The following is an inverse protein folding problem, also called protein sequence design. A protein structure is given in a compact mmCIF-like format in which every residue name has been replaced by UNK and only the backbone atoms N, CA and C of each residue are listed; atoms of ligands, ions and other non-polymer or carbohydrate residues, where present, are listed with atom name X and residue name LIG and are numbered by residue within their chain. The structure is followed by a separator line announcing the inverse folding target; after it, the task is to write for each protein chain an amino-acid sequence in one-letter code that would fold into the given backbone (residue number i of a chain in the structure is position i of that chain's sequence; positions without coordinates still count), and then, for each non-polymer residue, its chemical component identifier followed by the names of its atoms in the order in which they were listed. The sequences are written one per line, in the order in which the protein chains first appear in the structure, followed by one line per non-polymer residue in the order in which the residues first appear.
data_IF_786220641439
#
_entry.id   IF_786220641439
#
_cell.length_a   1.000
_cell.length_b   1.000
_cell.length_c   1.000
_cell.angle_alpha   90.00
_cell.angle_beta   90.00
_cell.angle_gamma   90.00
#
_symmetry.space_group_name_H-M   'P 1'
#
loop_
_entity.id
_entity.type
_entity.pdbx_description
1 polymer ?
#
# COMPACT_ATOMS: atom_id res chain seq x y z
N UNK A 1 14.49 3.29 22.55
CA UNK A 1 13.96 1.89 21.10
C UNK A 1 13.14 2.87 20.20
N UNK A 2 13.45 3.24 19.21
CA UNK A 2 12.41 3.60 18.12
C UNK A 2 12.14 2.43 17.76
N UNK A 3 11.05 2.29 17.39
CA UNK A 3 10.36 1.31 16.93
C UNK A 3 9.62 1.40 15.59
N UNK A 4 10.58 1.20 14.45
CA UNK A 4 10.59 0.89 13.12
C UNK A 4 8.87 0.17 12.68
N UNK A 5 7.81 0.65 13.01
CA UNK A 5 6.62 0.42 12.59
C UNK A 5 7.06 1.15 11.52
N UNK A 6 7.45 0.57 9.93
CA UNK A 6 6.49 0.65 8.74
C UNK A 6 7.04 -0.21 8.02
N UNK A 7 6.62 -1.77 7.57
CA UNK A 7 6.60 -2.47 6.49
C UNK A 7 7.09 -1.64 5.02
N UNK A 8 6.53 -0.02 5.12
CA UNK A 8 6.09 0.50 3.46
C UNK A 8 6.96 1.61 3.98
N UNK A 9 7.94 1.99 2.85
CA UNK A 9 8.31 2.81 1.97
C UNK A 9 7.33 3.41 1.34
N UNK A 10 7.25 5.23 1.88
CA UNK A 10 6.74 6.22 0.85
C UNK A 10 7.77 6.10 -0.09
N UNK A 11 7.37 6.02 -1.64
CA UNK A 11 7.73 6.49 -2.45
C UNK A 11 7.63 8.15 -3.44
N UNK A 12 8.21 8.62 -4.40
CA UNK A 12 7.86 9.88 -4.98
C UNK A 12 6.10 10.05 -5.25
N UNK A 13 5.80 11.26 -4.87
CA UNK A 13 4.43 11.06 -4.87
C UNK A 13 3.19 10.84 -4.40
N UNK A 14 2.57 9.62 -4.60
CA UNK A 14 1.25 8.88 -3.89
C UNK A 14 1.67 7.44 -4.03
N UNK A 15 3.06 7.13 -4.47
CA UNK A 15 3.56 5.50 -4.51
C UNK A 15 3.90 5.22 -2.89
N UNK A 16 3.50 4.25 -2.79
CA UNK A 16 4.36 3.36 -1.95
C UNK A 16 4.22 1.92 -1.86
N UNK A 17 5.22 1.30 -1.26
CA UNK A 17 5.65 -0.27 -1.46
C UNK A 17 5.96 -0.68 -0.03
N UNK A 18 5.42 -2.40 -0.28
CA UNK A 18 5.19 -3.28 0.60
C UNK A 18 6.54 -4.10 0.42
N UNK A 19 7.03 -4.67 1.68
CA UNK A 19 8.05 -4.80 2.42
C UNK A 19 7.64 -5.93 2.47
N UNK A 20 7.64 -7.34 2.47
CA UNK A 20 7.41 -8.71 3.27
C UNK A 20 7.97 -9.20 4.04
N UNK A 21 7.90 -9.49 5.20
CA UNK A 21 9.68 -10.15 5.93
C UNK A 21 10.31 -11.20 5.49
N UNK A 22 9.54 -11.52 4.62
CA UNK A 22 10.08 -13.59 3.49
C UNK A 22 10.37 -12.63 2.31
N UNK A 23 10.80 -11.61 2.39
CA UNK A 23 11.15 -11.05 0.60
C UNK A 23 12.81 -11.08 0.44
N UNK A 24 13.49 -11.55 0.09
CA UNK A 24 14.78 -11.63 -0.63
C UNK A 24 15.31 -10.51 -1.30
N UNK A 25 16.76 -10.21 -0.18
CA UNK A 25 17.23 -8.51 -0.70
C UNK A 25 17.43 -8.68 -1.93
N UNK A 26 17.29 -9.45 -3.27
CA UNK A 26 16.85 -9.39 -4.76
C UNK A 26 15.55 -8.55 -5.27
N UNK A 27 14.68 -9.48 -4.10
CA UNK A 27 13.54 -9.26 -5.05
C UNK A 27 12.99 -8.19 -5.09
N UNK A 28 12.60 -7.67 -6.00
CA UNK A 28 11.69 -6.32 -6.08
C UNK A 28 10.50 -6.33 -5.53
N UNK A 29 10.51 -4.95 -4.81
CA UNK A 29 8.79 -4.79 -3.80
C UNK A 29 7.94 -4.45 -4.89
N UNK A 30 6.77 -4.60 -4.47
CA UNK A 30 5.70 -4.23 -5.90
C UNK A 30 5.07 -3.08 -5.27
N UNK A 31 5.04 -2.51 -6.17
CA UNK A 31 4.98 -0.72 -6.23
C UNK A 31 3.51 -0.10 -6.55
N UNK A 32 3.13 0.09 -5.14
CA UNK A 32 1.09 0.86 -5.24
C UNK A 32 0.90 2.51 -5.54
N UNK A 33 0.77 2.45 -6.47
CA UNK A 33 -0.11 4.07 -6.05
C UNK A 33 -0.98 4.25 -5.89
N UNK A 34 -1.36 4.94 -4.44
CA UNK A 34 -2.52 5.28 -3.21
C UNK A 34 -3.21 6.63 -4.87
N UNK A 35 -4.09 5.83 -5.61
CA UNK A 35 -5.38 6.83 -6.03
C UNK A 35 -6.31 7.52 -5.12
N UNK A 36 -5.85 8.39 -4.77
CA UNK A 36 -6.71 9.31 -4.22
C UNK A 36 -8.22 9.45 -4.66
N UNK A 37 -8.63 8.29 -5.50
CA UNK A 37 -9.53 8.35 -6.15
C UNK A 37 -11.51 8.77 -5.38
N UNK A 38 -12.18 8.88 -4.88
CA UNK A 38 -13.49 8.71 -4.08
C UNK A 38 -13.59 7.47 -4.91
N UNK A 39 -14.16 6.04 -4.14
CA UNK A 39 -14.51 5.10 -4.38
C UNK A 39 -15.86 5.29 -4.36
N UNK A 40 -16.76 5.59 -5.61
CA UNK A 40 -18.25 5.44 -5.78
C UNK A 40 -19.12 4.26 -5.76
N UNK A 41 -19.64 3.97 -4.23
CA UNK A 41 -20.26 2.57 -3.90
C UNK A 41 -21.42 3.02 -3.99
N UNK A 42 -21.77 2.16 -4.71
CA UNK A 42 -23.58 2.07 -4.88
C UNK A 42 -24.19 0.86 -4.13
N UNK A 43 -24.88 1.30 -3.02
CA UNK A 43 -25.60 0.67 -2.43
C UNK A 43 -26.88 0.07 -2.92
N UNK A 44 -26.56 -1.39 -3.39
CA UNK A 44 -28.07 -1.45 -3.75
C UNK A 44 -29.32 -2.34 -2.39
N UNK A 45 -30.09 -1.91 -2.41
CA UNK A 45 -30.87 -2.42 -1.28
C UNK A 45 -31.74 -2.74 -1.99
N UNK A 46 -32.33 -4.28 -1.59
CA UNK A 46 -33.68 -5.20 -2.02
C UNK A 46 -34.42 -5.33 -1.42
N UNK A 47 -35.52 -5.38 -1.64
CA UNK A 47 -36.87 -5.47 -0.46
C UNK A 47 -37.73 -6.83 -0.64
#
# INVERSE_FOLDING_TARGET
MHKDDHNNARLAGNCFAFYEASMTKSEKPTIFRAERSPLKVTLLVFS
#
